data_IF_983011915634
#
_entry.id   IF_983011915634
#
_cell.length_a   1.000
_cell.length_b   1.000
_cell.length_c   1.000
_cell.angle_alpha   90.00
_cell.angle_beta   90.00
_cell.angle_gamma   90.00
#
_symmetry.space_group_name_H-M   'P 1'
#
loop_
_entity.id
_entity.type
_entity.pdbx_description
1 polymer ?
#
# COMPACT_ATOMS: atom_id res chain seq x y z
N UNK A 1 -16.22 3.62 13.08
CA UNK A 1 -15.59 2.64 12.43
C UNK A 1 -15.75 1.80 13.34
N UNK A 2 -15.62 0.71 13.09
CA UNK A 2 -15.41 -0.87 14.26
C UNK A 2 -13.97 -0.96 14.87
N UNK A 3 -13.65 -1.94 15.46
CA UNK A 3 -12.59 -2.21 16.11
C UNK A 3 -11.90 -3.09 15.80
N UNK A 4 -10.76 -3.25 14.85
CA UNK A 4 -9.92 -4.06 14.07
C UNK A 4 -10.45 -4.45 12.37
N UNK A 5 -10.98 -3.38 11.68
CA UNK A 5 -11.18 -3.32 10.58
C UNK A 5 -10.24 -2.08 9.97
N UNK A 6 -9.38 -2.92 9.02
CA UNK A 6 -8.34 -1.79 8.16
C UNK A 6 -8.98 -1.45 6.86
N UNK A 7 -10.30 -2.06 6.50
CA UNK A 7 -11.53 -1.60 5.19
C UNK A 7 -12.44 -1.36 5.59
N UNK A 8 -13.37 -0.38 5.13
CA UNK A 8 -14.24 0.12 5.20
C UNK A 8 -15.30 1.16 4.09
N UNK A 9 -16.85 0.28 4.29
CA UNK A 9 -17.16 1.46 3.04
C UNK A 9 -17.86 2.66 3.68
N UNK A 10 -17.28 3.22 2.78
CA UNK A 10 -18.27 4.91 3.33
C UNK A 10 -19.15 5.52 2.01
N UNK A 11 -20.04 6.33 2.22
CA UNK A 11 -20.69 6.55 1.45
C UNK A 11 -21.06 7.79 1.57
N UNK A 12 -21.11 8.79 0.47
CA UNK A 12 -20.90 9.93 0.50
C UNK A 12 -22.27 10.60 -0.66
N UNK A 13 -22.82 11.05 -0.17
CA UNK A 13 -24.26 11.78 -0.16
C UNK A 13 -23.78 13.49 -1.24
N UNK A 14 -24.28 13.75 -2.49
CA UNK A 14 -23.69 14.92 -3.06
C UNK A 14 -25.30 15.28 -2.90
N UNK A 15 -25.54 16.83 -3.08
CA UNK A 15 -26.49 17.68 -3.29
C UNK A 15 -25.71 19.23 -3.52
N UNK A 16 -25.75 19.58 -5.10
CA UNK A 16 -24.97 20.67 -6.01
C UNK A 16 -26.04 21.37 -6.68
N UNK A 17 -26.19 22.54 -6.80
CA UNK A 17 -27.41 23.48 -7.34
C UNK A 17 -26.97 23.79 -9.14
N UNK A 18 -25.66 23.60 -9.28
CA UNK A 18 -24.51 23.56 -10.43
C UNK A 18 -23.94 22.61 -11.17
N UNK A 19 -24.54 21.40 -11.01
CA UNK A 19 -24.14 19.82 -11.64
C UNK A 19 -23.51 20.15 -13.17
N UNK A 20 -22.45 19.31 -13.56
CA UNK A 20 -21.89 19.47 -14.48
C UNK A 20 -21.58 17.85 -14.75
N UNK A 21 -20.71 17.73 -16.17
CA UNK A 21 -21.10 16.06 -16.31
C UNK A 21 -19.42 15.74 -16.01
N UNK A 22 -18.27 16.84 -15.90
CA UNK A 22 -17.44 16.25 -15.15
C UNK A 22 -17.03 16.67 -13.83
N UNK A 23 -17.98 16.97 -13.32
CA UNK A 23 -17.88 17.04 -11.69
C UNK A 23 -17.25 15.63 -10.84
N UNK A 24 -16.96 15.54 -10.00
CA UNK A 24 -16.01 14.41 -9.10
C UNK A 24 -15.69 15.14 -8.00
N UNK A 25 -16.09 13.32 -7.29
CA UNK A 25 -15.24 13.77 -6.00
C UNK A 25 -13.97 12.50 -5.82
N UNK A 26 -12.78 13.56 -4.91
CA UNK A 26 -11.73 13.20 -4.72
C UNK A 26 -12.24 12.72 -3.05
N UNK A 27 -10.96 11.91 -2.75
CA UNK A 27 -11.28 11.26 -1.35
C UNK A 27 -9.59 11.59 -1.04
N UNK A 28 -9.16 12.41 0.12
CA UNK A 28 -8.03 12.98 0.97
C UNK A 28 -7.37 12.31 1.85
N UNK A 29 -6.53 11.94 1.78
CA UNK A 29 -5.79 11.68 3.73
C UNK A 29 -4.30 12.13 3.38
N UNK A 30 -3.85 12.91 4.70
CA UNK A 30 -4.50 13.38 5.35
C UNK A 30 -6.02 14.27 5.28
N UNK A 31 -6.85 14.56 5.93
CA UNK A 31 -8.28 15.37 5.30
C UNK A 31 -8.04 16.55 5.26
N UNK A 32 -7.01 17.23 6.23
CA UNK A 32 -6.45 18.71 5.21
C UNK A 32 -5.51 18.69 4.33
N UNK A 33 -6.39 19.11 3.07
CA UNK A 33 -5.26 18.88 1.92
C UNK A 33 -5.02 20.54 1.16
N UNK A 34 -4.64 20.71 0.73
CA UNK A 34 -4.29 22.42 -0.09
C UNK A 34 -4.90 21.77 -1.92
N UNK A 35 -6.03 22.22 -1.98
CA UNK A 35 -6.58 22.35 -3.30
C UNK A 35 -6.19 23.35 -4.47
N UNK A 36 -5.40 24.11 -3.99
CA UNK A 36 -4.47 24.92 -5.10
C UNK A 36 -3.83 23.93 -6.14
N UNK A 37 -4.08 24.83 -7.33
CA UNK A 37 -3.35 24.20 -9.02
C UNK A 37 -1.95 24.31 -8.93
N UNK A 38 -1.30 22.83 -8.79
CA UNK A 38 0.41 22.90 -8.97
C UNK A 38 0.76 21.99 -10.08
N UNK A 39 0.32 23.12 -11.32
CA UNK A 39 1.14 22.71 -12.30
C UNK A 39 2.49 21.99 -12.31
N UNK A 40 2.61 20.94 -13.37
CA UNK A 40 3.80 19.82 -13.69
C UNK A 40 4.78 21.05 -13.99
N UNK A 41 6.28 21.01 -13.30
CA UNK A 41 7.21 21.73 -13.90
C UNK A 41 8.80 20.97 -14.62
N UNK A 42 8.31 20.97 -15.75
CA UNK A 42 9.10 19.65 -16.68
C UNK A 42 9.18 18.69 -16.34
N UNK A 43 8.08 18.19 -15.02
CA UNK A 43 7.84 16.89 -15.15
C UNK A 43 7.02 15.18 -15.61
N UNK A 44 7.50 14.53 -16.29
CA UNK A 44 6.08 14.13 -17.51
C UNK A 44 5.64 12.76 -16.18
N UNK A 45 6.01 12.78 -15.26
CA UNK A 45 5.57 11.79 -14.20
C UNK A 45 3.90 12.29 -13.75
N UNK A 46 3.91 13.44 -13.57
CA UNK A 46 3.06 14.14 -12.81
C UNK A 46 2.00 14.26 -13.74
N UNK A 47 1.07 13.36 -13.11
CA UNK A 47 -0.29 13.44 -14.05
C UNK A 47 -1.80 14.73 -13.78
N UNK A 48 -2.43 14.20 -14.23
CA UNK A 48 -4.21 15.03 -13.89
C UNK A 48 -4.41 14.53 -13.04
N UNK A 49 -5.79 15.01 -11.48
CA UNK A 49 -6.00 15.97 -11.60
C UNK A 49 -4.37 17.18 -11.00
N UNK A 50 -4.17 18.23 -11.20
CA UNK A 50 -2.47 19.15 -11.06
C UNK A 50 -3.34 19.53 -9.90
N UNK A 51 -3.41 18.68 -8.53
CA UNK A 51 -3.46 19.57 -7.38
C UNK A 51 -2.44 19.16 -6.21
N UNK A 52 -1.97 20.31 -5.99
CA UNK A 52 -0.88 20.58 -4.38
C UNK A 52 -0.93 19.16 -3.76
N UNK A 53 -2.43 18.51 -3.32
CA UNK A 53 -2.44 17.22 -2.51
C UNK A 53 -2.82 16.57 -3.02
N UNK A 54 -2.13 15.52 -3.80
CA UNK A 54 -2.71 14.38 -4.96
C UNK A 54 -4.07 13.32 -3.84
N UNK A 55 -4.55 13.33 -4.44
CA UNK A 55 -5.90 12.50 -3.66
C UNK A 55 -5.47 11.05 -3.76
N UNK A 56 -6.00 10.52 -2.64
CA UNK A 56 -5.99 8.63 -2.72
C UNK A 56 -6.54 8.49 -3.75
N UNK A 57 -7.94 8.89 -4.47
CA UNK A 57 -8.39 7.96 -5.11
C UNK A 57 -9.51 9.19 -5.72
N UNK A 58 -10.44 8.90 -6.46
CA UNK A 58 -11.34 9.89 -6.74
C UNK A 58 -12.31 8.91 -7.71
N UNK A 59 -13.79 9.59 -8.07
CA UNK A 59 -14.75 8.99 -9.10
C UNK A 59 -15.80 10.13 -9.58
N UNK A 60 -16.50 10.16 -10.62
CA UNK A 60 -17.25 11.37 -11.45
C UNK A 60 -18.35 11.40 -10.48
N UNK A 61 -18.99 12.46 -10.21
CA UNK A 61 -20.24 12.32 -9.17
C UNK A 61 -21.44 11.99 -10.32
N UNK A 62 -21.71 11.57 -11.72
CA UNK A 62 -22.69 11.21 -12.49
C UNK A 62 -22.45 9.30 -12.17
N UNK A 63 -21.40 8.58 -12.13
CA UNK A 63 -21.33 6.80 -11.83
C UNK A 63 -22.25 6.52 -10.90
N UNK A 64 -22.81 6.56 -10.19
CA UNK A 64 -23.99 6.74 -9.43
C UNK A 64 -25.21 6.82 -9.83
N UNK A 65 -25.15 7.50 -10.57
CA UNK A 65 -26.50 8.68 -10.62
C UNK A 65 -26.58 9.28 -12.42
N UNK A 66 -26.84 8.99 -13.12
CA UNK A 66 -26.99 8.96 -14.86
C UNK A 66 -27.85 10.66 -14.78
N UNK A 67 -28.58 10.77 -13.77
CA UNK A 67 -29.19 12.13 -13.59
C UNK A 67 -28.66 13.41 -12.88
N UNK A 68 -27.75 12.78 -12.54
CA UNK A 68 -26.84 13.78 -11.90
C UNK A 68 -26.99 15.21 -12.27
N UNK A 69 -26.85 15.45 -13.46
CA UNK A 69 -26.43 16.67 -14.13
C UNK A 69 -27.88 17.52 -14.46
N UNK A 70 -29.10 16.82 -13.83
CA UNK A 70 -30.64 17.25 -13.75
C UNK A 70 -30.45 17.38 -12.49
N UNK A 71 -30.13 16.93 -11.51
CA UNK A 71 -30.78 16.49 -9.85
C UNK A 71 -29.77 17.72 -9.24
N UNK A 72 -28.46 17.45 -9.57
CA UNK A 72 -27.54 17.86 -8.25
C UNK A 72 -27.19 16.87 -7.39
N UNK A 73 -27.52 15.69 -7.77
CA UNK A 73 -27.62 14.53 -6.76
C UNK A 73 -27.19 13.15 -6.83
N UNK A 74 -26.38 12.53 -5.97
CA UNK A 74 -25.62 11.32 -6.14
C UNK A 74 -25.35 10.55 -4.79
N UNK A 75 -24.77 9.20 -4.83
CA UNK A 75 -24.34 8.95 -3.71
C UNK A 75 -23.21 7.90 -4.14
N UNK A 76 -22.29 8.51 -3.45
CA UNK A 76 -21.26 7.63 -4.47
C UNK A 76 -20.64 6.55 -2.99
N UNK A 77 -20.04 5.50 -3.02
CA UNK A 77 -19.61 4.81 -2.23
C UNK A 77 -18.06 4.28 -2.36
N UNK A 78 -17.18 4.61 -1.52
CA UNK A 78 -15.77 4.65 -1.64
C UNK A 78 -15.36 3.27 -0.61
N UNK A 79 -14.25 2.06 -0.91
CA UNK A 79 -14.17 1.73 0.08
C UNK A 79 -12.56 1.88 0.62
N UNK A 80 -12.94 2.60 1.84
CA UNK A 80 -11.02 3.33 1.89
C UNK A 80 -10.33 1.95 2.81
N UNK A 81 -9.32 2.11 3.12
CA UNK A 81 -7.98 1.60 3.37
C UNK A 81 -7.72 2.24 4.49
N UNK A 82 -7.34 1.17 5.96
CA UNK A 82 -6.35 2.21 6.99
C UNK A 82 -5.06 2.70 6.54
N UNK A 83 -4.51 3.46 6.02
CA UNK A 83 -3.15 3.72 5.53
C UNK A 83 -2.43 5.07 6.47
N UNK A 84 -2.85 5.36 7.70
CA UNK A 84 -2.39 5.96 8.91
C UNK A 84 -3.70 6.99 8.93
N UNK A 85 -3.57 7.85 8.75
CA UNK A 85 -3.94 9.26 8.54
C UNK A 85 -5.75 9.52 8.72
N UNK A 86 -6.40 10.78 9.11
CA UNK A 86 -7.98 11.17 8.48
C UNK A 86 -7.90 11.20 7.36
N UNK A 87 -9.24 11.09 6.93
CA UNK A 87 -10.09 11.28 5.65
C UNK A 87 -10.80 12.64 5.54
N UNK A 88 -11.36 13.00 3.83
CA UNK A 88 -11.94 14.28 3.80
C UNK A 88 -12.33 13.80 2.39
N UNK A 89 -13.44 14.03 2.07
CA UNK A 89 -13.53 13.98 0.66
C UNK A 89 -14.50 15.34 0.06
N UNK A 90 -13.66 15.75 -1.21
CA UNK A 90 -14.20 16.69 -1.70
C UNK A 90 -14.78 17.01 -3.53
N UNK A 91 -16.17 17.35 -3.46
CA UNK A 91 -16.75 18.21 -4.75
C UNK A 91 -15.76 19.45 -5.65
N UNK A 92 -15.29 18.57 -6.51
CA UNK A 92 -14.87 18.99 -7.62
C UNK A 92 -15.67 19.33 -8.62
N UNK A 93 -15.22 20.83 -9.70
CA UNK A 93 -16.25 20.92 -10.80
C UNK A 93 -14.84 21.37 -11.84
N UNK A 94 -15.46 21.43 -13.37
CA UNK A 94 -14.63 21.32 -14.24
C UNK A 94 -13.50 20.32 -14.89
N UNK A 95 -13.75 19.42 -14.51
CA UNK A 95 -12.97 17.86 -14.88
C UNK A 95 -11.62 18.01 -14.13
N UNK A 96 -11.23 16.78 -14.67
CA UNK A 96 -9.90 17.11 -13.90
C UNK A 96 -8.73 17.99 -14.60
N UNK A 97 -8.87 18.58 -15.14
CA UNK A 97 -7.61 19.32 -16.17
C UNK A 97 -7.91 21.05 -15.97
N UNK A 98 -8.77 21.19 -14.82
CA UNK A 98 -9.25 22.31 -14.68
C UNK A 98 -9.93 22.42 -13.14
N UNK A 99 -9.74 21.72 -12.23
CA UNK A 99 -10.38 21.38 -11.00
C UNK A 99 -10.57 22.42 -10.59
N UNK A 100 -11.57 22.91 -9.68
CA UNK A 100 -12.42 23.92 -8.94
C UNK A 100 -13.20 22.83 -7.83
N UNK A 101 -12.17 23.72 -6.69
CA UNK A 101 -12.81 23.22 -5.25
C UNK A 101 -14.50 23.88 -5.01
N UNK A 102 -15.72 23.30 -4.91
CA UNK A 102 -16.86 23.67 -4.52
C UNK A 102 -16.95 23.38 -3.28
N UNK A 103 -16.91 21.98 -2.90
CA UNK A 103 -17.63 21.83 -1.45
C UNK A 103 -16.30 20.72 -0.95
N UNK A 104 -16.31 20.18 0.79
CA UNK A 104 -15.66 19.74 1.46
C UNK A 104 -16.37 18.84 2.35
N UNK A 105 -16.28 17.62 2.83
CA UNK A 105 -16.85 16.55 3.71
C UNK A 105 -16.70 17.52 5.28
N UNK A 106 -17.39 16.53 5.67
CA UNK A 106 -16.69 16.35 7.32
C UNK A 106 -15.63 15.41 7.31
N UNK A 107 -14.99 15.38 8.43
CA UNK A 107 -13.43 14.41 8.55
C UNK A 107 -14.07 13.44 9.00
N UNK A 108 -13.21 11.55 8.24
CA UNK A 108 -13.43 10.77 9.02
C UNK A 108 -12.33 10.08 9.17
N UNK A 109 -12.09 8.78 10.28
CA UNK A 109 -10.50 8.33 10.90
C UNK A 109 -11.34 6.84 11.66
N UNK A 110 -10.18 6.03 10.99
CA UNK A 110 -10.70 4.97 11.70
C UNK A 110 -10.21 4.49 12.93
N UNK A 111 -10.87 3.32 13.85
CA UNK A 111 -11.00 4.02 15.39
C UNK A 111 -9.67 3.70 15.57
N UNK A 112 -8.49 3.11 15.22
CA UNK A 112 -7.06 2.97 15.37
C UNK A 112 -6.30 3.60 14.45
N UNK A 113 -6.26 4.91 13.33
CA UNK A 113 -4.97 4.99 12.21
C UNK A 113 -3.72 4.58 12.30
N UNK A 114 -3.44 4.08 13.45
CA UNK A 114 -1.93 4.00 13.49
C UNK A 114 -1.41 2.46 13.44
N UNK A 115 -2.37 1.13 13.39
CA UNK A 115 -2.56 -0.04 13.78
C UNK A 115 -1.70 -0.53 13.32
N UNK A 116 -0.82 -1.62 13.17
CA UNK A 116 -0.05 -2.63 12.30
C UNK A 116 -0.82 -3.60 11.47
N UNK A 117 -0.41 -3.31 10.33
CA UNK A 117 -1.17 -3.58 9.05
C UNK A 117 -0.47 -3.84 7.87
N UNK A 118 -0.86 -4.93 7.04
CA UNK A 118 -0.38 -5.31 5.45
C UNK A 118 0.61 -5.78 6.00
N UNK A 119 0.42 -7.24 6.89
CA UNK A 119 2.01 -7.96 6.74
C UNK A 119 2.04 -8.65 5.60
N UNK A 120 3.80 -8.90 5.17
CA UNK A 120 4.15 -9.30 3.73
C UNK A 120 5.40 -10.22 4.63
N UNK A 121 5.26 -11.67 4.13
CA UNK A 121 6.11 -12.61 4.16
C UNK A 121 7.27 -12.57 3.32
N UNK A 122 8.36 -12.71 3.82
CA UNK A 122 9.88 -13.12 2.35
C UNK A 122 10.78 -13.86 3.63
N UNK A 123 11.40 -15.06 2.12
CA UNK A 123 12.15 -15.69 3.26
C UNK A 123 13.70 -14.86 3.60
N UNK A 124 14.27 -15.13 4.53
CA UNK A 124 15.27 -14.68 5.19
C UNK A 124 16.21 -14.86 4.39
N UNK A 125 17.28 -14.64 5.37
CA UNK A 125 18.48 -14.96 4.75
C UNK A 125 18.99 -16.39 4.96
N UNK A 126 18.82 -17.48 5.28
CA UNK A 126 18.17 -19.29 5.86
C UNK A 126 17.14 -19.30 5.20
N UNK A 127 17.33 -20.57 5.31
CA UNK A 127 16.22 -21.45 4.54
C UNK A 127 15.14 -21.77 6.06
N UNK A 128 15.56 -21.40 7.19
CA UNK A 128 14.72 -21.76 8.21
C UNK A 128 14.21 -20.57 8.89
N UNK A 129 14.61 -19.18 7.95
CA UNK A 129 13.76 -17.83 8.44
C UNK A 129 13.13 -17.72 7.66
N UNK A 130 12.09 -16.89 7.96
CA UNK A 130 11.08 -16.28 7.60
C UNK A 130 11.15 -14.76 8.19
N UNK A 131 10.87 -13.56 7.59
CA UNK A 131 10.34 -12.33 7.93
C UNK A 131 8.91 -11.68 7.64
N UNK A 132 8.66 -11.13 8.69
CA UNK A 132 7.62 -10.70 8.32
C UNK A 132 7.69 -9.07 8.53
N UNK A 133 7.24 -8.41 7.62
CA UNK A 133 7.72 -7.05 7.25
C UNK A 133 5.83 -6.27 7.20
N UNK A 134 5.60 -5.47 8.16
CA UNK A 134 4.42 -4.87 8.21
C UNK A 134 4.39 -3.25 8.61
N UNK A 135 3.23 -2.21 8.19
CA UNK A 135 3.03 -0.96 8.12
C UNK A 135 2.56 -0.61 9.23
N UNK A 136 3.01 0.83 9.97
CA UNK A 136 2.15 1.00 11.25
C UNK A 136 2.29 2.64 11.27
N UNK A 137 1.82 3.48 12.00
CA UNK A 137 1.58 4.53 12.67
C UNK A 137 2.78 4.91 13.46
N UNK A 138 3.41 3.95 14.61
CA UNK A 138 4.19 4.03 15.51
C UNK A 138 5.07 3.88 15.56
N UNK A 139 6.05 5.40 15.90
CA UNK A 139 7.43 5.38 15.89
C UNK A 139 7.84 4.01 16.95
N UNK A 140 9.47 3.98 16.76
CA UNK A 140 9.78 3.57 18.08
C UNK A 140 10.14 4.49 19.51
N UNK A 141 9.38 5.39 19.73
CA UNK A 141 9.74 5.93 20.52
C UNK A 141 8.40 6.07 21.04
N UNK A 142 7.57 6.19 20.50
CA UNK A 142 5.88 5.75 20.91
C UNK A 142 5.51 4.14 21.31
N UNK A 143 6.18 3.04 20.61
CA UNK A 143 5.99 2.21 20.82
C UNK A 143 7.14 1.04 20.36
N UNK A 144 7.12 -0.03 20.84
CA UNK A 144 8.15 -1.21 20.82
C UNK A 144 7.85 -2.04 20.08
N UNK A 145 7.98 -2.10 19.07
CA UNK A 145 7.01 -3.43 18.10
C UNK A 145 7.79 -4.60 17.91
N UNK A 146 7.10 -5.14 17.51
CA UNK A 146 7.38 -6.90 18.33
C UNK A 146 6.35 -7.71 17.10
N UNK A 147 7.19 -9.12 17.04
CA UNK A 147 6.04 -10.34 16.49
C UNK A 147 6.04 -11.13 17.58
N UNK A 148 4.86 -11.70 17.91
CA UNK A 148 4.60 -12.68 18.54
C UNK A 148 4.04 -14.32 17.36
N UNK A 149 5.09 -15.24 17.68
CA UNK A 149 4.61 -16.52 16.84
C UNK A 149 5.04 -17.94 17.75
N UNK A 150 4.82 -19.13 16.98
CA UNK A 150 5.08 -20.13 16.88
C UNK A 150 4.43 -21.25 16.02
N UNK A 151 4.61 -22.87 16.76
CA UNK A 151 3.70 -23.44 15.69
C UNK A 151 2.39 -23.39 16.17
N UNK A 152 1.32 -24.03 15.27
CA UNK A 152 0.26 -23.45 15.58
C UNK A 152 -0.43 -24.25 16.86
N UNK A 153 -1.24 -24.28 17.50
CA UNK A 153 -1.54 -24.91 18.96
C UNK A 153 -0.17 -24.85 20.02
N UNK A 154 1.50 -24.81 20.08
CA UNK A 154 2.33 -24.75 20.78
C UNK A 154 2.46 -23.21 21.07
N UNK A 155 3.48 -23.14 21.98
CA UNK A 155 3.83 -21.78 22.83
C UNK A 155 4.12 -21.14 21.52
N UNK A 156 4.09 -19.78 22.07
CA UNK A 156 3.87 -18.58 21.33
C UNK A 156 5.54 -17.80 22.16
N UNK A 157 6.36 -17.49 21.22
CA UNK A 157 7.59 -16.49 21.65
C UNK A 157 7.42 -15.03 20.70
N UNK A 158 8.34 -14.14 21.73
CA UNK A 158 8.33 -12.77 21.08
C UNK A 158 9.56 -12.58 19.92
N UNK A 159 9.97 -12.47 19.24
CA UNK A 159 10.60 -11.58 18.18
C UNK A 159 11.02 -10.25 18.49
N UNK A 160 11.95 -9.41 17.97
CA UNK A 160 12.15 -7.87 17.96
C UNK A 160 11.97 -7.52 16.42
N UNK A 161 11.39 -6.59 16.33
CA UNK A 161 11.20 -6.01 14.96
C UNK A 161 12.54 -4.57 14.92
N UNK A 162 13.19 -4.80 13.52
CA UNK A 162 13.64 -3.73 13.32
C UNK A 162 12.94 -2.50 12.62
N UNK A 163 12.88 -1.00 12.83
CA UNK A 163 12.04 -0.25 12.59
C UNK A 163 12.93 0.36 11.12
N UNK A 164 12.22 0.96 10.08
CA UNK A 164 12.74 1.71 8.87
C UNK A 164 11.21 2.55 8.29
N UNK A 165 11.91 4.11 8.13
CA UNK A 165 10.93 4.50 7.24
C UNK A 165 11.86 6.02 6.44
N UNK A 166 11.19 6.49 5.67
CA UNK A 166 11.76 7.96 4.92
C UNK A 166 10.93 8.91 4.74
N UNK A 167 11.91 10.01 4.33
CA UNK A 167 11.27 11.42 4.77
C UNK A 167 11.26 11.60 2.89
N UNK A 168 10.59 12.83 2.91
CA UNK A 168 9.89 13.76 1.61
C UNK A 168 11.36 13.51 0.97
N UNK A 169 12.70 14.16 1.63
CA UNK A 169 13.44 14.65 1.15
C UNK A 169 14.51 13.21 0.28
N UNK A 170 13.63 11.93 0.74
CA UNK A 170 14.89 10.82 0.36
C UNK A 170 14.11 10.46 -1.15
N UNK A 171 13.29 11.12 -1.27
CA UNK A 171 12.30 10.83 -3.19
C UNK A 171 13.74 12.54 -3.67
N UNK A 172 13.51 11.64 -5.22
CA UNK A 172 15.07 11.59 -5.95
C UNK A 172 14.02 13.29 -7.28
N UNK A 173 12.89 13.27 -7.11
CA UNK A 173 11.98 14.16 -7.65
C UNK A 173 10.89 14.33 -8.02
N UNK A 174 10.12 14.84 -8.50
CA UNK A 174 8.45 14.74 -8.74
C UNK A 174 7.88 12.94 -9.39
N UNK A 175 6.84 13.01 -9.47
CA UNK A 175 6.31 13.67 -8.55
C UNK A 175 6.15 13.46 -6.81
N UNK A 176 7.24 12.11 -6.63
CA UNK A 176 7.11 11.76 -5.17
C UNK A 176 7.48 12.81 -4.02
N UNK A 177 8.99 13.82 -4.10
CA UNK A 177 9.14 14.83 -3.54
C UNK A 177 8.15 15.38 -3.21
N UNK A 178 7.04 15.35 -3.83
CA UNK A 178 6.30 17.24 -4.30
C UNK A 178 4.74 16.93 -3.85
N UNK A 179 3.89 16.76 -5.08
CA UNK A 179 2.68 16.47 -4.95
C UNK A 179 1.95 15.27 -4.69
N UNK A 180 2.39 14.47 -5.05
CA UNK A 180 2.51 12.88 -4.85
C UNK A 180 3.17 12.02 -3.78
N UNK A 181 3.54 13.21 -2.84
CA UNK A 181 4.31 12.99 -1.58
C UNK A 181 3.35 12.82 -0.01
N UNK A 182 3.33 11.65 0.37
CA UNK A 182 2.23 11.14 1.05
C UNK A 182 3.51 9.87 2.51
N UNK A 183 3.08 10.53 3.74
CA UNK A 183 3.99 9.87 4.82
C UNK A 183 3.49 8.40 5.30
N UNK A 184 4.76 7.55 4.89
CA UNK A 184 4.66 6.61 4.84
C UNK A 184 4.29 5.57 5.91
N UNK A 185 4.49 6.43 7.42
CA UNK A 185 4.68 6.15 8.49
C UNK A 185 5.90 5.03 8.65
N UNK A 186 5.89 4.09 9.30
CA UNK A 186 6.73 2.82 10.31
C UNK A 186 6.54 1.67 9.57
N UNK A 187 7.91 1.06 8.87
CA UNK A 187 8.10 0.00 8.56
C UNK A 187 8.89 -0.42 9.08
N UNK A 188 8.11 -1.96 10.04
CA UNK A 188 9.02 -3.16 10.99
C UNK A 188 8.97 -4.54 9.72
N UNK A 189 10.29 -4.84 10.65
CA UNK A 189 10.88 -6.30 9.70
C UNK A 189 11.13 -6.74 10.94
N UNK A 190 10.72 -8.28 11.70
CA UNK A 190 10.95 -9.28 12.31
C UNK A 190 11.42 -10.32 11.72
N UNK A 191 12.10 -10.83 11.81
CA UNK A 191 12.80 -12.12 11.85
C UNK A 191 12.54 -13.47 12.53
N UNK A 192 11.91 -14.82 12.27
CA UNK A 192 11.03 -15.59 12.57
C UNK A 192 12.38 -16.79 12.19
N UNK A 193 13.35 -17.11 13.15
CA UNK A 193 14.48 -18.48 12.81
C UNK A 193 14.61 -19.44 13.41
N UNK A 194 15.10 -20.47 13.05
CA UNK A 194 14.75 -21.37 13.69
C UNK A 194 13.47 -22.69 13.22
N UNK A 195 13.45 -22.29 12.23
CA UNK A 195 12.01 -23.26 11.54
C UNK A 195 12.12 -23.97 11.58
N UNK A 196 11.41 -25.21 11.66
CA UNK A 196 11.47 -26.49 11.48
C UNK A 196 10.09 -26.52 10.08
N UNK A 197 10.94 -27.42 9.22
CA UNK A 197 10.48 -27.22 7.84
C UNK A 197 9.50 -28.10 7.65
N UNK A 198 8.50 -27.25 6.81
CA UNK A 198 6.79 -27.67 6.15
C UNK A 198 6.20 -27.90 7.65
N UNK A 199 6.05 -26.76 8.37
CA UNK A 199 5.28 -27.00 9.67
C UNK A 199 4.95 -25.55 9.79
N UNK A 200 3.47 -25.60 10.52
CA UNK A 200 2.52 -24.24 9.82
C UNK A 200 2.82 -23.81 11.42
N UNK A 201 2.90 -22.41 11.19
CA UNK A 201 2.70 -21.03 12.45
C UNK A 201 2.11 -20.23 12.32
N UNK A 202 1.58 -19.95 13.44
CA UNK A 202 0.82 -19.03 13.64
C UNK A 202 1.62 -17.32 13.69
N UNK A 203 1.02 -16.34 13.82
CA UNK A 203 1.86 -14.96 14.11
C UNK A 203 1.14 -13.32 14.49
N UNK A 204 1.18 -13.01 14.85
CA UNK A 204 0.88 -11.51 14.78
C UNK A 204 1.82 -10.43 15.51
N UNK A 205 1.18 -8.99 14.83
CA UNK A 205 2.42 -7.95 14.98
C UNK A 205 1.50 -7.32 16.22
N UNK A 206 2.18 -6.97 17.06
CA UNK A 206 2.37 -6.18 18.37
C UNK A 206 3.29 -5.06 19.15
N UNK A 207 2.95 -4.17 19.07
CA UNK A 207 3.30 -2.73 19.03
C UNK A 207 2.82 -2.21 21.15
N UNK A 208 3.96 -2.46 22.01
CA UNK A 208 4.32 -2.09 23.14
C UNK A 208 4.06 -0.62 23.49
N UNK A 209 3.10 -0.01 23.78
CA UNK A 209 3.31 1.61 23.72
C UNK A 209 3.38 2.10 25.12
N UNK A 210 4.46 2.74 24.86
CA UNK A 210 5.07 3.81 26.00
C UNK A 210 4.59 3.66 27.39
N UNK A 211 2.76 3.50 27.16
CA UNK A 211 2.40 3.71 28.69
C UNK A 211 1.74 2.32 28.94
N UNK A 212 2.68 1.23 28.39
CA UNK A 212 2.22 -0.16 28.69
C UNK A 212 1.42 -1.10 28.13
N UNK A 213 0.18 -0.09 27.41
CA UNK A 213 -0.69 -1.16 26.66
C UNK A 213 0.03 -1.68 25.54
N UNK A 214 -0.82 -3.11 25.00
CA UNK A 214 -0.36 -3.43 23.38
C UNK A 214 -1.29 -2.99 22.75
N UNK A 215 -1.17 -2.48 21.43
CA UNK A 215 -1.83 -2.71 20.16
C UNK A 215 -1.27 -4.26 19.24
N UNK A 216 -2.81 -5.29 19.07
CA UNK A 216 -2.41 -6.44 18.12
C UNK A 216 -2.96 -6.04 16.86
N UNK A 217 -2.27 -6.92 15.71
CA UNK A 217 -3.03 -7.21 15.22
C UNK A 217 -3.95 -8.51 14.62
N UNK A 218 -4.83 -8.68 13.66
CA UNK A 218 -5.54 -10.47 13.99
C UNK A 218 -4.14 -11.06 13.94
N UNK A 219 -4.47 -12.43 14.09
CA UNK A 219 -3.68 -13.80 13.97
C UNK A 219 -3.81 -13.69 12.60
N UNK A 220 -2.35 -14.08 11.87
CA UNK A 220 -2.14 -14.78 10.54
C UNK A 220 -1.36 -15.87 10.17
N UNK A 221 -1.36 -16.71 9.88
CA UNK A 221 -0.59 -17.93 9.36
C UNK A 221 0.41 -18.63 7.99
N UNK A 222 1.34 -19.30 8.44
CA UNK A 222 2.06 -19.67 7.30
C UNK A 222 2.74 -21.08 7.88
N UNK A 223 2.93 -21.78 6.42
CA UNK A 223 3.77 -22.38 6.41
C UNK A 223 5.59 -22.35 5.89
N UNK A 224 6.23 -22.72 6.55
CA UNK A 224 7.25 -22.12 6.67
C UNK A 224 7.79 -23.48 5.69
N UNK A 225 9.33 -23.56 5.09
CA UNK A 225 9.35 -23.72 3.73
C UNK A 225 9.83 -24.73 4.01
N UNK A 226 10.42 -25.96 3.02
CA UNK A 226 10.91 -27.04 3.06
C UNK A 226 12.46 -26.76 3.19
N UNK A 227 12.98 -28.02 4.00
CA UNK A 227 14.43 -27.91 3.99
C UNK A 227 14.74 -27.84 1.89
N UNK A 228 15.85 -27.37 1.90
CA UNK A 228 16.62 -27.18 0.45
C UNK A 228 17.11 -28.57 -0.06
N UNK A 229 16.49 -29.29 -0.76
CA UNK A 229 16.60 -30.51 -1.54
C UNK A 229 15.48 -31.68 -1.18
N UNK A 230 14.79 -30.76 -0.44
CA UNK A 230 13.04 -32.20 0.32
C UNK A 230 12.79 -32.33 -1.61
N UNK A 231 12.54 -33.86 -1.18
CA UNK A 231 11.85 -33.95 -2.10
C UNK A 231 10.14 -34.00 -1.97
N UNK A 232 9.38 -33.28 -2.18
CA UNK A 232 8.35 -32.89 -2.35
C UNK A 232 7.16 -32.37 -3.05
N UNK A 233 6.33 -32.28 -3.29
CA UNK A 233 5.46 -31.18 -4.53
C UNK A 233 5.71 -29.71 -4.03
N UNK A 234 5.96 -29.14 -5.18
CA UNK A 234 6.83 -27.38 -4.60
C UNK A 234 6.16 -26.66 -5.48
N UNK A 235 5.18 -25.52 -5.21
CA UNK A 235 4.41 -24.83 -6.65
C UNK A 235 4.80 -23.26 -6.54
N UNK A 236 5.31 -23.14 -7.21
CA UNK A 236 5.70 -21.31 -7.49
C UNK A 236 4.95 -20.99 -8.24
N UNK A 237 4.66 -19.88 -8.04
CA UNK A 237 4.37 -18.64 -8.97
C UNK A 237 5.10 -17.77 -9.18
N UNK A 238 5.06 -16.46 -10.45
CA UNK A 238 5.96 -15.69 -11.17
C UNK A 238 5.03 -15.59 -12.07
N UNK A 239 5.36 -13.73 -12.14
CA UNK A 239 4.57 -12.73 -12.43
C UNK A 239 5.50 -11.66 -12.40
N UNK A 240 4.91 -10.42 -13.55
CA UNK A 240 5.49 -9.13 -13.59
C UNK A 240 4.90 -8.40 -14.08
N UNK A 241 4.90 -6.92 -13.54
CA UNK A 241 4.16 -5.78 -13.43
C UNK A 241 2.41 -5.47 -13.48
N UNK A 242 2.04 -6.32 -12.25
CA UNK A 242 1.09 -6.38 -11.91
C UNK A 242 0.12 -5.20 -11.50
N UNK A 243 1.11 -3.97 -10.88
CA UNK A 243 0.21 -2.30 -10.26
C UNK A 243 -1.03 -3.07 -9.36
N UNK A 244 -1.93 -2.19 -9.50
CA UNK A 244 -2.90 -2.14 -8.49
C UNK A 244 -4.03 -1.68 -8.86
N UNK A 245 -5.13 -1.78 -9.05
CA UNK A 245 -6.45 -0.84 -8.68
C UNK A 245 -6.97 -0.76 -7.46
N UNK A 246 -8.20 -0.07 -7.60
CA UNK A 246 -9.62 0.04 -6.78
C UNK A 246 -10.56 -0.57 -7.02
N UNK A 247 -10.96 -1.73 -6.06
CA UNK A 247 -12.02 -2.57 -5.51
C UNK A 247 -13.53 -2.01 -5.88
N UNK A 248 -13.66 -0.61 -5.48
CA UNK A 248 -14.38 0.17 -5.46
C UNK A 248 -14.93 0.71 -6.94
N UNK A 249 -14.06 0.22 -7.92
CA UNK A 249 -13.81 0.93 -8.84
C UNK A 249 -13.28 2.61 -9.47
N UNK A 250 -12.75 2.97 -7.96
CA UNK A 250 -12.66 4.51 -7.96
C UNK A 250 -11.83 4.64 -9.16
N UNK A 251 -11.35 5.69 -9.66
CA UNK A 251 -10.06 6.29 -10.26
C UNK A 251 -9.05 6.91 -10.00
N UNK A 252 -8.11 6.98 -9.95
CA UNK A 252 -6.51 7.39 -9.45
C UNK A 252 -5.42 7.08 -10.22
N UNK A 253 -4.28 8.13 -9.23
CA UNK A 253 -3.33 8.17 -10.23
C UNK A 253 -2.79 6.93 -10.94
N UNK A 254 -2.16 7.05 -12.34
CA UNK A 254 -1.23 5.56 -13.24
C UNK A 254 -2.30 4.36 -13.13
N UNK A 255 -3.48 4.95 -13.11
CA UNK A 255 -4.95 3.48 -13.23
C UNK A 255 -4.93 3.31 -14.62
N UNK A 256 -3.86 2.18 -15.15
CA UNK A 256 -3.94 1.68 -16.13
C UNK A 256 -3.07 0.24 -16.40
N UNK A 257 -3.17 -0.83 -15.00
CA UNK A 257 -3.23 -1.97 -14.82
C UNK A 257 -4.65 -2.71 -14.62
N UNK A 258 -5.15 -2.90 -15.35
CA UNK A 258 -6.66 -3.72 -15.81
C UNK A 258 -6.81 -4.79 -15.66
N UNK A 259 -5.61 -5.78 -15.26
CA UNK A 259 -5.52 -7.02 -15.09
C UNK A 259 -5.07 -7.12 -13.81
N UNK A 260 -4.75 -6.25 -12.69
CA UNK A 260 -3.84 -6.11 -11.40
C UNK A 260 -4.94 -6.79 -10.37
N UNK A 261 -6.17 -6.85 -10.54
CA UNK A 261 -7.01 -7.35 -9.64
C UNK A 261 -7.76 -8.82 -9.56
N UNK A 262 -8.03 -9.16 -11.18
CA UNK A 262 -7.83 -10.60 -11.76
C UNK A 262 -6.93 -11.51 -10.92
N UNK A 263 -5.06 -11.32 -11.28
CA UNK A 263 -4.15 -11.33 -11.37
C UNK A 263 -4.44 -12.07 -9.87
N UNK A 264 -4.62 -10.70 -8.63
CA UNK A 264 -4.74 -11.26 -7.47
C UNK A 264 -5.73 -11.95 -7.07
N UNK A 265 -6.92 -11.82 -7.66
CA UNK A 265 -8.06 -13.01 -7.26
C UNK A 265 -7.52 -14.13 -7.23
N UNK A 266 -7.28 -14.35 -9.24
CA UNK A 266 -7.04 -15.92 -9.44
C UNK A 266 -5.77 -16.66 -8.21
N UNK A 267 -4.80 -16.33 -7.58
CA UNK A 267 -4.08 -16.55 -7.07
C UNK A 267 -4.01 -16.59 -5.15
N UNK A 268 -5.06 -15.85 -4.89
CA UNK A 268 -6.00 -15.69 -3.73
C UNK A 268 -6.91 -17.29 -3.62
N UNK A 269 -7.60 -16.87 -5.09
CA UNK A 269 -8.57 -18.31 -4.68
C UNK A 269 -7.45 -19.83 -5.08
N UNK A 270 -6.54 -19.85 -5.45
CA UNK A 270 -5.63 -21.08 -5.87
C UNK A 270 -4.26 -21.38 -4.64
N UNK A 271 -4.50 -19.85 -3.66
CA UNK A 271 -3.60 -19.74 -2.61
C UNK A 271 -3.42 -21.18 -1.78
N UNK A 272 -4.22 -21.97 -1.44
CA UNK A 272 -3.92 -23.43 -1.20
C UNK A 272 -3.04 -24.11 -1.76
N UNK A 273 -2.86 -24.30 -2.69
CA UNK A 273 -2.07 -24.51 -4.09
C UNK A 273 -0.78 -23.65 -4.26
N UNK A 274 -0.43 -22.29 -3.36
CA UNK A 274 0.96 -21.91 -3.73
C UNK A 274 1.96 -22.05 -2.41
N UNK A 275 3.01 -22.63 -2.67
CA UNK A 275 3.40 -22.15 -1.52
C UNK A 275 4.59 -21.40 -1.56
N UNK A 276 4.82 -20.16 -2.87
CA UNK A 276 5.82 -18.91 -2.83
C UNK A 276 5.33 -17.83 -3.87
N UNK A 277 5.66 -16.76 -3.94
CA UNK A 277 5.38 -15.87 -5.23
C UNK A 277 6.02 -15.02 -5.58
N UNK A 278 6.83 -14.93 -6.73
CA UNK A 278 7.35 -14.21 -7.22
C UNK A 278 7.20 -12.76 -8.25
N UNK A 279 6.95 -11.58 -7.58
CA UNK A 279 6.61 -10.68 -8.49
C UNK A 279 7.53 -9.82 -8.73
N UNK A 280 7.95 -9.80 -10.05
CA UNK A 280 9.74 -9.95 -10.79
C UNK A 280 9.51 -8.38 -11.37
N UNK A 281 9.10 -7.50 -10.89
CA UNK A 281 9.64 -5.80 -10.76
C UNK A 281 8.07 -4.99 -11.11
N UNK A 282 8.41 -4.02 -11.50
CA UNK A 282 6.79 -3.08 -11.90
C UNK A 282 5.73 -3.44 -10.94
N UNK A 283 5.69 -3.03 -9.64
CA UNK A 283 5.55 -3.62 -8.83
C UNK A 283 3.88 -3.16 -8.62
N UNK A 284 3.48 -1.57 -8.38
CA UNK A 284 2.36 -0.79 -8.03
C UNK A 284 1.91 0.21 -9.22
N UNK A 285 3.50 0.39 -9.94
CA UNK A 285 2.91 1.79 -10.86
C UNK A 285 3.05 2.91 -9.77
N UNK A 286 3.23 3.14 -8.55
CA UNK A 286 2.52 4.26 -8.33
C UNK A 286 3.39 5.70 -8.58
N UNK A 287 4.52 5.62 -9.06
CA UNK A 287 5.59 6.48 -9.56
C UNK A 287 5.60 7.63 -9.14
N UNK A 288 5.53 7.76 -7.88
CA UNK A 288 5.71 9.17 -7.11
C UNK A 288 4.35 9.21 -6.47
N UNK A 289 3.36 9.00 -6.59
CA UNK A 289 2.17 9.10 -5.82
C UNK A 289 2.24 7.91 -4.83
N UNK A 290 2.79 8.26 -3.80
CA UNK A 290 3.24 7.20 -2.94
C UNK A 290 2.07 6.57 -1.80
N UNK A 291 0.85 6.91 -1.46
CA UNK A 291 -0.30 6.49 -1.45
C UNK A 291 -0.74 4.74 -1.78
N UNK A 292 -0.35 5.10 -3.06
CA UNK A 292 -0.40 3.87 -3.85
C UNK A 292 0.36 2.55 -3.08
N UNK A 293 1.05 2.48 -2.25
CA UNK A 293 2.25 1.86 -2.25
C UNK A 293 1.38 0.80 -1.09
N UNK A 294 0.39 1.81 0.20
CA UNK A 294 -0.26 0.94 1.06
C UNK A 294 -1.63 0.38 0.27
N UNK A 295 -2.02 1.04 -0.73
CA UNK A 295 -2.74 0.54 -1.29
C UNK A 295 -2.21 -1.19 -1.91
N UNK A 296 -0.94 -1.28 -2.59
CA UNK A 296 -0.99 -2.54 -3.01
C UNK A 296 -0.37 -3.15 -2.08
N UNK A 297 -0.35 -2.67 -0.65
CA UNK A 297 -0.03 -3.66 -0.12
C UNK A 297 -1.23 -4.40 0.72
N UNK A 298 -1.98 -3.62 0.96
CA UNK A 298 -3.26 -3.95 1.38
C UNK A 298 -3.99 -4.65 0.11
N UNK A 299 -3.92 -4.85 -1.16
CA UNK A 299 -4.59 -5.42 -1.89
C UNK A 299 -3.44 -6.70 -2.21
N UNK A 300 -1.97 -7.10 -1.85
CA UNK A 300 -1.46 -8.21 -1.87
C UNK A 300 -1.44 -8.74 -0.58
N UNK A 301 -2.33 -8.37 0.79
CA UNK A 301 -2.21 -8.78 1.84
C UNK A 301 -2.45 -10.67 1.99
N UNK A 302 -3.62 -10.72 1.37
CA UNK A 302 -4.48 -12.00 1.22
C UNK A 302 -3.48 -12.98 1.29
N UNK A 303 -2.24 -12.79 -0.03
CA UNK A 303 -1.52 -13.27 -0.56
C UNK A 303 -0.10 -13.28 0.53
N UNK A 304 0.50 -12.19 0.61
CA UNK A 304 1.63 -11.72 1.28
C UNK A 304 1.53 -12.07 2.64
N UNK A 305 0.87 -12.39 3.42
CA UNK A 305 0.21 -12.64 4.91
C UNK A 305 0.35 -13.69 5.21
N UNK A 306 0.22 -14.81 3.96
CA UNK A 306 0.36 -16.45 4.36
C UNK A 306 1.44 -17.21 3.61
N UNK A 307 2.13 -16.39 2.04
CA UNK A 307 2.76 -17.08 1.52
C UNK A 307 4.18 -16.26 1.66
N UNK A 308 5.01 -16.47 1.34
CA UNK A 308 6.41 -15.02 0.86
C UNK A 308 5.85 -14.83 -0.45
N UNK A 309 6.35 -13.62 -0.44
CA UNK A 309 5.95 -12.70 -1.62
C UNK A 309 7.41 -11.93 -1.97
N UNK A 310 7.90 -12.62 -2.82
CA UNK A 310 9.46 -12.34 -3.06
C UNK A 310 9.24 -10.91 -3.98
N UNK A 311 9.59 -10.10 -4.23
CA UNK A 311 9.71 -8.88 -5.34
C UNK A 311 11.49 -9.05 -6.03
N UNK A 312 11.28 -8.31 -7.17
CA UNK A 312 12.28 -7.93 -7.49
C UNK A 312 12.38 -6.73 -7.95
N UNK A 313 13.15 -5.65 -8.45
CA UNK A 313 12.87 -4.09 -8.74
C UNK A 313 12.85 -4.42 -10.29
N UNK A 314 11.68 -3.17 -11.00
CA UNK A 314 11.77 -2.69 -12.32
C UNK A 314 12.61 -1.43 -12.48
N UNK A 315 11.96 -0.90 -13.53
CA UNK A 315 12.03 0.19 -14.03
C UNK A 315 11.23 1.16 -13.33
N UNK A 316 9.82 1.35 -13.14
CA UNK A 316 8.69 1.97 -12.66
C UNK A 316 9.12 1.84 -10.68
N UNK A 317 10.31 0.78 -9.91
CA UNK A 317 10.55 1.38 -9.00
C UNK A 317 11.80 1.96 -8.88
N UNK A 318 12.70 2.12 -9.66
CA UNK A 318 14.24 2.61 -9.99
C UNK A 318 14.81 3.44 -10.45
N UNK A 319 14.10 3.87 -11.73
CA UNK A 319 14.84 4.76 -12.57
C UNK A 319 14.37 5.96 -12.32
N UNK A 320 15.55 6.82 -12.05
CA UNK A 320 15.44 8.07 -12.08
C UNK A 320 16.83 8.86 -12.37
N UNK A 321 16.79 10.24 -13.08
CA UNK A 321 18.24 10.69 -13.80
C UNK A 321 19.28 11.01 -12.84
N UNK A 322 20.63 10.46 -12.94
CA UNK A 322 21.20 10.87 -11.74
C UNK A 322 21.26 9.81 -10.43
N UNK A 323 20.39 9.26 -10.04
CA UNK A 323 20.27 8.19 -9.12
C UNK A 323 21.26 6.74 -8.81
N UNK A 324 21.77 6.80 -10.12
CA UNK A 324 22.88 5.67 -10.13
C UNK A 324 22.13 4.42 -10.85
N UNK A 325 20.76 4.35 -11.35
CA UNK A 325 20.48 3.21 -12.25
C UNK A 325 20.82 3.52 -13.30
N UNK A 326 20.66 2.34 -13.61
CA UNK A 326 21.32 1.90 -15.61
C UNK A 326 20.93 2.22 -16.69
N UNK A 327 19.16 2.64 -16.39
CA UNK A 327 18.70 3.50 -17.46
C UNK A 327 18.15 4.52 -16.58
N UNK A 328 18.76 5.38 -17.82
CA UNK A 328 18.25 7.17 -17.45
C UNK A 328 17.18 7.91 -17.63
N UNK A 329 15.97 7.04 -17.02
CA UNK A 329 14.55 7.01 -17.56
C UNK A 329 14.18 7.87 -16.17
N UNK A 330 12.79 8.62 -16.17
CA UNK A 330 12.11 8.78 -15.23
C UNK A 330 10.77 7.48 -14.63
N UNK A 331 10.95 6.06 -15.03
CA UNK A 331 10.40 5.44 -15.12
C UNK A 331 9.53 5.43 -13.53
N UNK A 332 10.15 5.46 -12.74
CA UNK A 332 10.01 5.90 -10.94
C UNK A 332 9.02 6.66 -10.80
N UNK A 333 8.65 7.67 -11.26
CA UNK A 333 8.36 9.24 -10.91
C UNK A 333 9.13 9.72 -9.08
N UNK A 334 10.43 9.73 -9.56
CA UNK A 334 11.50 10.23 -8.83
C UNK A 334 10.99 9.39 -6.94
N UNK A 335 10.65 8.41 -6.84
CA UNK A 335 10.89 7.03 -5.72
C UNK A 335 12.45 6.58 -5.78
N UNK A 336 13.14 6.24 -7.09
CA UNK A 336 14.18 5.98 -7.12
C UNK A 336 14.90 4.89 -6.55
N UNK A 337 14.16 3.94 -6.27
CA UNK A 337 14.20 2.57 -5.43
C UNK A 337 13.67 2.86 -4.13
N UNK A 338 13.61 3.84 -3.51
CA UNK A 338 13.31 4.31 -2.14
C UNK A 338 12.38 3.31 -1.45
N UNK A 339 10.79 3.32 -2.29
CA UNK A 339 9.71 2.42 -1.77
C UNK A 339 9.98 1.42 -1.92
N UNK A 340 10.03 0.57 -3.23
CA UNK A 340 10.37 -0.74 -2.76
C UNK A 340 11.70 -1.50 -2.27
N UNK A 341 12.80 -0.80 -2.06
CA UNK A 341 13.55 -1.21 -0.98
C UNK A 341 13.58 -1.22 0.32
N UNK A 342 12.35 -0.50 0.61
CA UNK A 342 11.80 -0.17 2.43
C UNK A 342 10.77 -1.02 2.28
N UNK A 343 9.70 -0.71 1.68
CA UNK A 343 8.55 -1.50 1.93
C UNK A 343 8.15 -3.15 2.10
N UNK A 344 9.41 -3.48 1.08
CA UNK A 344 9.51 -4.85 1.13
C UNK A 344 10.59 -5.36 1.55
N UNK A 345 10.91 -6.81 2.39
CA UNK A 345 11.58 -6.84 2.47
C UNK A 345 12.81 -8.21 1.51
N UNK A 346 13.61 -8.06 0.92
CA UNK A 346 14.24 -9.13 0.26
C UNK A 346 15.88 -9.55 0.80
N UNK A 347 16.56 -11.17 1.05
CA UNK A 347 17.62 -11.39 1.76
C UNK A 347 18.92 -10.69 0.37
N UNK A 348 18.77 -9.57 -0.22
CA UNK A 348 19.78 -9.25 -0.22
C UNK A 348 20.64 -8.59 0.63
N UNK A 349 22.27 -8.90 0.29
CA UNK A 349 22.98 -8.33 0.96
C UNK A 349 23.27 -6.87 0.88
N UNK A 350 22.77 -6.45 -0.24
CA UNK A 350 22.54 -4.80 -0.09
C UNK A 350 21.34 -4.50 -0.95
N UNK A 351 20.18 -4.06 0.20
CA UNK A 351 18.74 -3.81 -0.48
C UNK A 351 18.60 -2.55 -1.74
N UNK A 352 19.72 -1.62 -1.92
CA UNK A 352 19.60 -0.96 -2.25
C UNK A 352 20.21 -1.60 -4.09
N UNK A 353 21.18 -2.19 -3.99
CA UNK A 353 21.14 -3.23 -4.88
C UNK A 353 19.90 -4.34 -5.76
N UNK A 354 19.32 -4.59 -4.57
CA UNK A 354 18.34 -5.72 -4.81
C UNK A 354 18.84 -7.16 -5.47
N UNK A 355 20.15 -7.51 -5.50
CA UNK A 355 20.14 -8.76 -6.19
C UNK A 355 21.17 -9.65 -4.97
#
# INVERSE_FOLDING_TARGET
MHIGEDTQWVTVDLDYNEPAADDWVAVFSPAKFNSSTCPPVNDPKEQTPYICSAPIKYKYANESNSHYTKTGKASLRFQLINQRADFSFALFSGGLSNPKLVAVSNFISFANPKAPLYPRLAQGKSWDEMTVTWTSGYNIDEAVPFVEWGMRGGNQVRSPAGTLTFGRHSMCGSPARTVGWRDPGFIHTSFLKNLWPNTVYTYRMGHLLSNGLYVWSRIYSFKSSPYPGQDSLQRIIVFGDMGKAERDGSNEYSNYQPGSLNTTDQIVRDLSNVDIVFHIGDITYANGYISQWDQFTSQVEPIASTVPYMIASGNHERDWPNSGSFYDKTDSGGECGVLAETMFYVPAENRAKFW
#
